data_IF_975630284968
#
_entry.id   IF_975630284968
#
_cell.length_a   1.000
_cell.length_b   1.000
_cell.length_c   1.000
_cell.angle_alpha   90.00
_cell.angle_beta   90.00
_cell.angle_gamma   90.00
#
_symmetry.space_group_name_H-M   'P 1'
#
loop_
_entity.id
_entity.type
_entity.pdbx_description
1 polymer ?
#
# COMPACT_ATOMS: atom_id res chain seq x y z
N UNK A 1 20.06 -15.10 -2.48
CA UNK A 1 18.61 -15.70 -2.71
C UNK A 1 17.46 -14.96 -3.42
N UNK A 2 17.95 -14.88 -4.46
CA UNK A 2 17.02 -13.86 -5.68
C UNK A 2 16.20 -14.86 -6.72
N UNK A 3 15.76 -16.29 -7.01
CA UNK A 3 15.52 -16.97 -7.47
C UNK A 3 13.66 -17.59 -7.27
N UNK A 4 13.94 -17.51 -5.79
CA UNK A 4 12.40 -18.04 -5.17
C UNK A 4 11.37 -17.22 -5.52
N UNK A 5 11.86 -15.81 -5.25
CA UNK A 5 10.57 -15.12 -5.44
C UNK A 5 10.15 -15.21 -7.06
N UNK A 6 10.83 -15.08 -8.01
CA UNK A 6 10.41 -15.06 -9.94
C UNK A 6 9.79 -16.46 -9.84
N UNK A 7 9.89 -17.49 -9.21
CA UNK A 7 9.81 -18.67 -9.05
C UNK A 7 7.86 -18.68 -8.71
N UNK A 8 8.11 -18.36 -7.32
CA UNK A 8 6.27 -18.11 -6.72
C UNK A 8 5.69 -17.50 -7.66
N UNK A 9 6.18 -16.35 -8.17
CA UNK A 9 5.58 -15.52 -9.18
C UNK A 9 5.07 -15.92 -10.10
N UNK A 10 5.75 -16.84 -10.86
CA UNK A 10 5.98 -17.77 -11.72
C UNK A 10 4.25 -18.47 -11.77
N UNK A 11 4.53 -19.27 -10.73
CA UNK A 11 3.75 -20.60 -9.85
C UNK A 11 2.72 -20.31 -9.64
N UNK A 12 2.34 -18.68 -8.80
CA UNK A 12 1.34 -17.99 -8.98
C UNK A 12 0.21 -17.57 -10.22
N UNK A 13 1.25 -17.08 -11.40
CA UNK A 13 0.58 -16.77 -12.31
C UNK A 13 0.15 -17.82 -13.48
N UNK A 14 0.75 -19.14 -13.29
CA UNK A 14 0.48 -20.06 -13.69
C UNK A 14 -1.02 -21.05 -12.80
N UNK A 15 -0.81 -21.21 -11.73
CA UNK A 15 -1.85 -21.41 -11.21
C UNK A 15 -3.73 -20.63 -10.90
N UNK A 16 -3.29 -18.88 -11.05
CA UNK A 16 -4.63 -18.56 -11.69
C UNK A 16 -4.77 -18.35 -12.86
N UNK A 17 -3.95 -18.39 -14.14
CA UNK A 17 -4.54 -19.13 -15.34
C UNK A 17 -5.38 -20.24 -15.58
N UNK A 18 -4.73 -21.20 -14.86
CA UNK A 18 -4.97 -22.75 -14.60
C UNK A 18 -6.54 -22.83 -14.18
N UNK A 19 -6.31 -22.17 -13.26
CA UNK A 19 -7.94 -22.18 -12.36
C UNK A 19 -8.68 -20.86 -13.13
N UNK A 20 -8.82 -19.96 -14.26
CA UNK A 20 -9.63 -19.74 -14.60
C UNK A 20 -9.80 -19.81 -15.70
N UNK A 21 -9.22 -20.91 -16.61
CA UNK A 21 -9.51 -21.76 -17.65
C UNK A 21 -10.77 -23.11 -16.54
N UNK A 22 -9.88 -23.51 -15.68
CA UNK A 22 -10.58 -24.80 -15.21
C UNK A 22 -12.84 -23.96 -14.66
N UNK A 23 -12.30 -22.95 -14.45
CA UNK A 23 -13.82 -22.16 -13.51
C UNK A 23 -14.48 -21.92 -14.88
N UNK A 24 -13.76 -21.06 -16.17
CA UNK A 24 -14.73 -20.96 -16.97
C UNK A 24 -15.02 -22.08 -17.91
N UNK A 25 -14.94 -23.20 -17.96
CA UNK A 25 -14.44 -24.11 -18.68
C UNK A 25 -16.36 -25.34 -17.83
N UNK A 26 -16.27 -25.17 -16.26
CA UNK A 26 -17.12 -25.64 -15.69
C UNK A 26 -18.33 -24.91 -15.48
N UNK A 27 -19.10 -23.96 -16.33
CA UNK A 27 -20.29 -23.18 -15.98
C UNK A 27 -20.83 -22.97 -15.44
N UNK A 28 -20.78 -23.55 -13.79
CA UNK A 28 -21.01 -22.99 -12.47
C UNK A 28 -21.30 -21.89 -12.46
N UNK A 29 -22.09 -21.07 -12.07
CA UNK A 29 -22.70 -19.06 -11.94
C UNK A 29 -21.63 -18.94 -10.76
N UNK A 30 -21.68 -19.96 -9.96
CA UNK A 30 -21.30 -19.68 -8.48
C UNK A 30 -19.91 -19.44 -8.55
N UNK A 31 -19.16 -20.27 -9.69
CA UNK A 31 -17.73 -20.44 -8.98
C UNK A 31 -17.04 -19.17 -10.48
N UNK A 32 -17.75 -18.42 -11.17
CA UNK A 32 -17.48 -17.60 -11.71
C UNK A 32 -17.53 -16.24 -10.71
N UNK A 33 -18.43 -16.28 -9.53
CA UNK A 33 -19.14 -14.96 -8.87
C UNK A 33 -17.79 -15.48 -7.48
N UNK A 34 -17.07 -16.49 -7.16
CA UNK A 34 -15.84 -16.76 -6.20
C UNK A 34 -14.83 -16.29 -6.59
N UNK A 35 -14.63 -16.27 -8.19
CA UNK A 35 -13.65 -16.14 -8.40
C UNK A 35 -13.31 -14.52 -8.63
N UNK A 36 -14.40 -13.72 -9.39
CA UNK A 36 -14.42 -12.47 -8.93
C UNK A 36 -14.13 -11.93 -7.48
N UNK A 37 -15.03 -12.68 -6.90
CA UNK A 37 -14.87 -12.07 -5.62
C UNK A 37 -13.51 -11.89 -4.99
N UNK A 38 -13.11 -13.26 -5.25
CA UNK A 38 -11.48 -13.23 -4.36
C UNK A 38 -10.61 -12.20 -5.04
N UNK A 39 -10.96 -12.15 -6.49
CA UNK A 39 -9.81 -11.18 -6.95
C UNK A 39 -9.82 -10.14 -6.87
N UNK A 40 -11.26 -9.69 -7.17
CA UNK A 40 -11.75 -8.34 -7.64
C UNK A 40 -11.94 -7.68 -5.96
N UNK A 41 -12.29 -8.30 -4.54
CA UNK A 41 -12.10 -7.76 -3.46
C UNK A 41 -10.95 -7.45 -3.35
N UNK A 42 -9.78 -8.13 -3.38
CA UNK A 42 -8.66 -7.73 -2.51
C UNK A 42 -8.08 -6.44 -3.19
N UNK A 43 -8.03 -6.46 -4.91
CA UNK A 43 -8.12 -5.05 -6.06
C UNK A 43 -8.71 -4.52 -5.34
N UNK A 44 -10.46 -4.27 -5.01
CA UNK A 44 -10.88 -3.70 -4.44
C UNK A 44 -10.34 -2.48 -3.02
N UNK A 45 -10.03 -3.63 -2.54
CA UNK A 45 -9.52 -3.26 -1.08
C UNK A 45 -8.21 -2.66 -1.40
N UNK A 46 -7.04 -2.47 -2.25
CA UNK A 46 -6.05 -1.77 -2.41
C UNK A 46 -6.46 -0.73 -3.08
N UNK A 47 -7.03 -0.79 -4.05
CA UNK A 47 -7.98 0.41 -5.03
C UNK A 47 -8.74 1.54 -3.55
N UNK A 48 -8.95 0.79 -3.08
CA UNK A 48 -10.16 1.99 -1.86
C UNK A 48 -8.74 2.63 -1.00
N UNK A 49 -7.94 2.43 -1.33
CA UNK A 49 -6.88 2.65 0.11
C UNK A 49 -6.36 4.14 -0.11
N UNK A 50 -6.20 4.68 -1.72
CA UNK A 50 -6.12 5.98 -1.83
C UNK A 50 -7.52 7.11 -1.51
N UNK A 51 -8.26 6.78 -1.62
CA UNK A 51 -9.63 7.48 -1.40
C UNK A 51 -9.61 7.89 -0.10
N UNK A 52 -9.32 6.34 0.81
CA UNK A 52 -9.62 6.46 2.03
C UNK A 52 -8.86 7.46 2.57
N UNK A 53 -7.25 7.58 2.15
CA UNK A 53 -5.94 8.55 2.76
C UNK A 53 -6.89 9.60 2.59
N UNK A 54 -7.16 9.99 1.06
CA UNK A 54 -7.62 11.46 0.58
C UNK A 54 -8.36 11.53 1.66
N UNK A 55 -9.22 10.81 2.17
CA UNK A 55 -10.46 11.45 3.06
C UNK A 55 -10.03 11.90 4.29
N UNK A 56 -9.15 11.18 5.11
CA UNK A 56 -8.67 11.41 5.70
C UNK A 56 -7.22 12.54 6.21
N UNK A 57 -7.51 13.17 4.93
CA UNK A 57 -5.81 14.24 5.24
C UNK A 57 -7.29 15.47 5.22
N UNK A 58 -8.93 15.09 4.54
CA UNK A 58 -9.97 16.10 4.90
C UNK A 58 -10.67 15.95 6.26
N UNK A 59 -10.17 15.46 7.22
CA UNK A 59 -10.79 15.06 8.54
C UNK A 59 -12.25 14.67 8.30
N UNK A 60 -12.22 13.83 7.15
CA UNK A 60 -14.18 13.12 6.88
C UNK A 60 -13.68 11.53 7.48
N UNK A 61 -12.55 10.96 7.68
CA UNK A 61 -12.29 9.74 7.41
C UNK A 61 -11.37 9.80 9.11
N UNK A 62 -11.32 9.37 10.06
CA UNK A 62 -10.42 9.49 11.23
C UNK A 62 -9.08 8.53 11.58
N UNK A 63 -7.75 9.26 11.03
CA UNK A 63 -7.16 8.13 10.80
C UNK A 63 -6.66 7.10 11.73
N UNK A 64 -7.11 6.83 12.80
CA UNK A 64 -7.44 5.59 13.70
C UNK A 64 -8.21 4.12 12.79
N UNK A 65 -9.28 4.64 12.15
CA UNK A 65 -10.26 4.07 11.47
C UNK A 65 -9.24 3.60 10.28
N UNK A 66 -9.07 4.12 9.21
CA UNK A 66 -7.96 4.17 8.06
C UNK A 66 -6.83 3.14 8.62
N UNK A 67 -6.04 3.41 9.54
CA UNK A 67 -4.67 2.93 9.92
C UNK A 67 -5.26 0.86 10.65
N UNK A 68 -6.29 1.11 11.35
CA UNK A 68 -6.50 0.02 11.72
C UNK A 68 -7.74 -0.83 10.26
N UNK A 69 -8.06 -0.44 9.18
CA UNK A 69 -8.51 -1.15 8.65
C UNK A 69 -8.14 -1.86 7.84
N UNK A 70 -6.88 -0.90 7.41
CA UNK A 70 -5.70 -0.59 6.50
C UNK A 70 -4.73 -1.47 7.43
N UNK A 71 -4.46 -2.11 8.32
CA UNK A 71 -3.29 -2.50 9.37
C UNK A 71 -2.81 -3.73 8.52
N UNK A 72 -2.96 -4.19 7.49
CA UNK A 72 -2.57 -5.41 6.85
C UNK A 72 -1.36 -4.88 5.71
N UNK A 73 -1.84 -4.13 5.19
CA UNK A 73 -0.96 -2.69 4.07
C UNK A 73 -0.17 -1.68 5.12
N UNK A 74 -0.68 -1.38 6.00
CA UNK A 74 0.50 -0.58 6.74
C UNK A 74 1.49 -1.32 7.12
N UNK A 75 1.39 -2.83 7.86
CA UNK A 75 2.78 -3.76 7.95
C UNK A 75 3.26 -3.90 6.96
N UNK A 76 3.00 -4.33 5.93
CA UNK A 76 3.26 -5.05 4.79
C UNK A 76 4.59 -3.78 4.19
N UNK A 77 4.41 -2.36 4.57
CA UNK A 77 4.83 -1.32 4.25
C UNK A 77 5.84 -0.89 5.40
N UNK A 78 5.77 -1.63 6.17
CA UNK A 78 7.12 -1.45 7.63
C UNK A 78 8.32 -2.23 7.41
N UNK A 79 7.58 -3.50 7.17
CA UNK A 79 8.68 -4.34 6.62
C UNK A 79 9.50 -4.91 5.31
N UNK A 80 9.75 -3.46 5.05
CA UNK A 80 10.28 -3.25 3.79
C UNK A 80 9.91 -4.51 2.41
N UNK A 81 9.15 -4.59 2.25
CA UNK A 81 8.75 -5.63 1.54
C UNK A 81 8.20 -5.01 -0.03
N UNK A 82 7.34 -4.03 0.44
CA UNK A 82 7.48 -2.65 -0.62
C UNK A 82 7.88 -1.49 -1.28
N UNK A 83 8.22 -1.05 -2.48
CA UNK A 83 9.15 -0.28 -2.76
C UNK A 83 8.02 0.91 -2.85
N UNK A 84 8.53 2.01 -1.70
CA UNK A 84 8.42 3.18 -0.75
C UNK A 84 7.44 4.15 -2.92
N UNK A 85 8.26 3.97 -4.32
CA UNK A 85 7.54 4.16 -5.52
C UNK A 85 6.00 4.27 -5.53
N UNK A 86 5.15 2.81 -4.90
CA UNK A 86 3.97 2.35 -4.86
C UNK A 86 3.00 3.54 -4.01
N UNK A 87 3.36 4.04 -2.92
CA UNK A 87 2.81 5.20 -2.32
C UNK A 87 3.09 6.57 -2.65
N UNK A 88 3.94 6.68 -3.59
CA UNK A 88 3.96 8.32 -4.46
C UNK A 88 2.91 7.56 -5.13
N UNK A 89 3.20 6.68 -6.32
CA UNK A 89 2.12 7.11 -7.56
C UNK A 89 0.62 6.92 -6.68
N UNK A 90 -0.08 6.40 -5.62
CA UNK A 90 -0.92 6.92 -5.14
C UNK A 90 -1.32 8.48 -4.48
N UNK A 91 -0.11 8.58 -4.09
CA UNK A 91 -0.28 9.92 -3.91
C UNK A 91 -0.21 10.98 -5.11
N UNK A 92 0.18 10.37 -6.25
CA UNK A 92 0.31 11.54 -7.52
C UNK A 92 -1.36 11.05 -7.97
N UNK A 93 -1.72 10.03 -7.54
CA UNK A 93 -3.15 10.05 -8.28
C UNK A 93 -4.37 10.63 -8.11
N UNK A 94 -3.97 10.87 -6.67
CA UNK A 94 -5.27 11.47 -5.66
C UNK A 94 -5.22 12.69 -5.32
N UNK A 95 -3.68 13.31 -5.82
CA UNK A 95 -3.52 14.28 -5.17
C UNK A 95 -2.76 15.48 -6.35
N UNK A 96 -3.08 15.72 -7.54
CA UNK A 96 -2.55 16.25 -8.75
C UNK A 96 -2.13 17.59 -8.37
N UNK A 97 -2.97 18.45 -7.12
CA UNK A 97 -2.33 19.34 -6.55
C UNK A 97 -1.12 19.53 -5.89
N UNK A 98 -0.66 18.71 -5.85
CA UNK A 98 0.75 18.74 -4.64
C UNK A 98 2.13 18.29 -6.05
N UNK A 99 1.73 18.88 -7.21
CA UNK A 99 3.12 19.13 -8.87
C UNK A 99 3.94 19.77 -8.24
N UNK A 100 4.50 20.29 -6.86
CA UNK A 100 4.75 21.14 -5.96
C UNK A 100 6.06 20.62 -5.10
N UNK A 101 5.75 19.62 -4.92
CA UNK A 101 6.88 19.22 -3.79
C UNK A 101 8.49 18.75 -4.66
N UNK A 102 9.24 19.57 -4.42
CA UNK A 102 10.29 19.74 -5.48
C UNK A 102 10.69 18.50 -5.73
N UNK A 103 11.27 17.62 -6.24
CA UNK A 103 12.22 16.23 -6.37
C UNK A 103 13.73 16.97 -5.64
N UNK A 104 13.77 17.85 -4.94
CA UNK A 104 15.06 18.21 -4.06
C UNK A 104 14.22 17.64 -2.44
N UNK A 105 13.03 17.49 -2.17
CA UNK A 105 13.23 16.70 -0.63
C UNK A 105 13.62 15.16 -1.11
N UNK A 106 13.41 14.61 -2.36
CA UNK A 106 14.53 13.01 -2.48
C UNK A 106 15.45 12.86 -3.39
N UNK A 107 15.84 14.40 -3.83
CA UNK A 107 17.55 13.95 -4.00
C UNK A 107 18.26 13.55 -3.68
N UNK A 108 19.42 12.36 -3.99
CA UNK A 108 20.43 12.22 -3.53
C UNK A 108 20.98 12.28 -2.21
N UNK A 109 20.68 12.80 -1.11
CA UNK A 109 21.47 13.77 -0.46
C UNK A 109 20.45 15.08 0.82
N UNK A 110 19.07 15.23 0.09
CA UNK A 110 18.06 15.30 0.84
C UNK A 110 18.09 14.42 2.19
N UNK A 111 17.74 15.00 3.33
CA UNK A 111 17.72 14.40 4.58
C UNK A 111 17.12 13.22 5.04
N UNK A 112 18.10 12.03 5.08
CA UNK A 112 17.19 10.98 5.06
C UNK A 112 16.08 11.02 5.86
N UNK A 113 14.53 10.53 5.73
CA UNK A 113 13.41 10.92 6.07
C UNK A 113 13.57 10.30 7.59
N UNK A 114 14.62 8.57 7.43
CA UNK A 114 14.56 7.99 9.18
C UNK A 114 15.05 9.20 10.10
N UNK A 115 16.43 10.44 9.76
CA UNK A 115 16.77 11.19 10.66
C UNK A 115 15.49 12.14 10.74
N UNK A 116 15.06 12.75 9.80
CA UNK A 116 13.93 13.59 10.23
C UNK A 116 12.92 12.67 11.42
N UNK A 117 12.28 11.66 10.97
CA UNK A 117 11.29 11.36 11.79
C UNK A 117 12.79 10.32 13.87
N UNK A 118 13.67 10.18 13.10
CA UNK A 118 14.36 10.37 14.84
C UNK A 118 14.73 11.45 15.28
N UNK A 119 15.14 12.91 14.62
CA UNK A 119 14.74 14.14 14.95
C UNK A 119 13.59 14.68 16.14
N UNK A 120 12.23 14.53 15.28
CA UNK A 120 10.85 14.28 15.64
C UNK A 120 10.69 13.95 17.00
N UNK A 121 11.51 12.57 17.26
CA UNK A 121 10.95 11.59 17.98
C UNK A 121 12.22 12.02 19.47
N UNK A 122 13.12 12.37 18.82
CA UNK A 122 14.41 12.75 20.03
C UNK A 122 13.28 14.41 20.93
N UNK A 123 13.05 14.92 19.79
CA UNK A 123 12.81 16.31 20.39
C UNK A 123 10.97 16.42 21.20
N UNK A 124 10.71 14.96 20.71
CA UNK A 124 9.27 14.58 21.40
C UNK A 124 9.75 13.93 22.65
N UNK A 125 10.33 13.40 23.10
CA UNK A 125 11.06 12.89 24.20
C UNK A 125 11.61 13.52 25.38
N UNK A 126 12.19 15.14 24.67
CA UNK A 126 13.15 15.33 25.24
C UNK A 126 11.67 16.76 26.37
N UNK A 127 11.31 17.07 25.60
CA UNK A 127 9.14 17.63 25.72
C UNK A 127 8.56 17.02 26.51
N UNK A 128 9.19 15.88 26.73
CA UNK A 128 8.51 15.02 27.87
C UNK A 128 9.37 14.10 29.19
N UNK A 129 10.73 14.72 29.01
CA UNK A 129 11.24 14.85 30.37
C UNK A 129 11.40 16.37 31.16
N UNK A 130 10.87 17.20 30.43
CA UNK A 130 10.64 18.31 31.56
C UNK A 130 9.20 18.48 31.90
N UNK A 131 8.11 17.57 31.87
CA UNK A 131 7.21 17.62 32.17
C UNK A 131 7.18 16.85 33.79
#
# INVERSE_FOLDING_TARGET
MSFLLPALAVAFAAFCVWLTVRIVNRKERWAKWTLAAVVGLPVLYVASFGPACWMCDRDVLSERFVLWAYSPLAKATIDDYFPPSIYIWYGELFSPQYGLVPNSIWAPGALDPRRAITKLLEAEYDRRAER
#
